data_IF_115658267460
#
_entry.id   IF_115658267460
#
_cell.length_a   1.000
_cell.length_b   1.000
_cell.length_c   1.000
_cell.angle_alpha   90.00
_cell.angle_beta   90.00
_cell.angle_gamma   90.00
#
_symmetry.space_group_name_H-M   'P 1'
#
loop_
_entity.id
_entity.type
_entity.pdbx_description
1 polymer ?
#
# COMPACT_ATOMS: atom_id res chain seq x y z
N UNK A 1 -14.74 9.84 0.51
CA UNK A 1 -13.34 9.20 1.49
C UNK A 1 -12.67 8.68 -0.11
N UNK A 2 -11.64 8.78 -0.29
CA UNK A 2 -10.81 8.73 -1.59
C UNK A 2 -10.71 6.97 -1.99
N UNK A 3 -10.17 6.20 -2.80
CA UNK A 3 -9.77 5.04 -3.22
C UNK A 3 -8.58 4.84 -2.34
N UNK A 4 -7.85 5.84 -2.40
CA UNK A 4 -6.36 5.12 -1.49
C UNK A 4 -6.41 5.08 0.04
N UNK A 5 -7.59 6.03 0.93
CA UNK A 5 -7.83 6.33 2.22
C UNK A 5 -8.46 4.25 2.46
N UNK A 6 -9.65 4.18 1.50
CA UNK A 6 -10.44 2.78 1.62
C UNK A 6 -9.43 1.86 1.88
N UNK A 7 -8.68 1.60 1.02
CA UNK A 7 -7.90 0.79 0.33
C UNK A 7 -6.20 0.63 1.44
N UNK A 8 -6.14 1.47 1.96
CA UNK A 8 -5.30 1.28 2.76
C UNK A 8 -5.90 0.76 4.55
N UNK A 9 -7.04 1.34 4.62
CA UNK A 9 -7.86 1.09 5.83
C UNK A 9 -8.34 -0.20 5.81
N UNK A 10 -8.46 -1.33 4.69
CA UNK A 10 -8.26 -2.56 4.36
C UNK A 10 -7.37 -3.60 4.67
N UNK A 11 -6.13 -2.62 4.09
CA UNK A 11 -4.95 -3.48 4.39
C UNK A 11 -4.32 -3.44 6.33
N UNK A 12 -4.00 -2.44 6.85
CA UNK A 12 -4.37 -1.90 8.16
C UNK A 12 -5.36 -3.02 8.79
N UNK A 13 -6.44 -3.25 8.46
CA UNK A 13 -7.14 -4.29 9.31
C UNK A 13 -6.81 -5.51 8.76
N UNK A 14 -5.74 -6.38 8.24
CA UNK A 14 -5.19 -7.65 8.00
C UNK A 14 -4.26 -7.99 9.24
N UNK A 15 -4.39 -8.90 9.82
CA UNK A 15 -3.10 -9.57 11.34
C UNK A 15 -2.01 -9.68 11.01
N UNK A 16 -1.21 -9.26 11.33
CA UNK A 16 0.29 -8.87 10.61
C UNK A 16 0.54 -7.52 10.25
N UNK A 17 0.01 -6.68 10.21
CA UNK A 17 0.31 -5.83 9.51
C UNK A 17 0.46 -4.74 10.36
N UNK A 18 1.49 -3.62 10.61
CA UNK A 18 1.70 -3.24 11.70
C UNK A 18 1.43 -1.52 11.34
N UNK A 19 1.55 -1.30 10.01
CA UNK A 19 1.27 -0.51 9.61
C UNK A 19 1.55 0.11 7.80
N UNK A 20 0.89 1.27 7.51
CA UNK A 20 1.12 1.34 6.04
C UNK A 20 2.04 2.52 5.74
N UNK A 21 3.20 2.46 4.86
CA UNK A 21 3.99 3.37 5.00
C UNK A 21 4.11 3.82 3.57
N UNK A 22 4.82 5.43 3.29
CA UNK A 22 4.82 6.41 1.77
C UNK A 22 6.11 5.23 0.95
N UNK A 23 4.83 4.78 -0.34
CA UNK A 23 5.64 4.17 -1.34
C UNK A 23 6.58 5.06 -2.17
N UNK A 24 8.25 4.79 -1.74
CA UNK A 24 8.93 5.45 -2.69
C UNK A 24 9.33 4.64 -4.04
N UNK A 25 8.86 4.42 -4.43
CA UNK A 25 9.35 2.85 -5.51
C UNK A 25 8.34 3.40 -6.86
N UNK A 26 8.40 4.54 -7.42
CA UNK A 26 8.45 4.79 -9.17
C UNK A 26 9.48 5.60 -9.43
N UNK A 27 10.26 5.55 -10.29
CA UNK A 27 11.56 6.01 -11.43
C UNK A 27 11.22 7.26 -11.28
N UNK A 28 10.44 7.97 -11.17
CA UNK A 28 9.13 9.26 -11.45
C UNK A 28 9.23 9.84 -10.17
N UNK A 29 8.97 9.01 -9.04
CA UNK A 29 8.90 9.55 -7.85
C UNK A 29 9.43 10.70 -7.16
N UNK A 30 10.58 9.64 -6.73
CA UNK A 30 11.93 10.90 -6.20
C UNK A 30 12.32 11.80 -6.52
N UNK A 31 11.29 12.44 -7.89
CA UNK A 31 11.73 13.86 -8.07
C UNK A 31 10.22 14.61 -7.23
N UNK A 32 9.13 13.75 -7.69
CA UNK A 32 7.92 14.84 -6.65
C UNK A 32 8.09 14.34 -5.39
N UNK A 33 8.66 13.29 -4.70
CA UNK A 33 9.42 13.07 -3.01
C UNK A 33 9.90 14.32 -2.82
N UNK A 34 10.74 13.89 -3.60
CA UNK A 34 12.12 15.33 -2.73
C UNK A 34 11.39 17.01 -2.90
N UNK A 35 10.56 16.89 -3.81
CA UNK A 35 9.84 18.45 -4.07
C UNK A 35 8.59 18.13 -2.62
N UNK A 36 8.33 16.90 -2.21
CA UNK A 36 6.72 17.09 -1.38
C UNK A 36 7.76 16.88 -0.16
N UNK A 37 8.66 16.50 0.09
CA UNK A 37 9.59 16.18 1.18
C UNK A 37 10.03 18.06 1.24
N UNK A 38 10.47 18.61 0.49
CA UNK A 38 10.44 20.44 0.76
C UNK A 38 9.21 20.88 1.08
N UNK A 39 8.10 20.86 0.07
CA UNK A 39 6.90 21.52 0.44
C UNK A 39 5.63 21.33 1.53
N UNK A 40 6.64 19.91 2.52
CA UNK A 40 5.44 19.64 3.32
C UNK A 40 4.74 18.93 2.92
N UNK A 41 4.18 18.28 2.29
CA UNK A 41 3.64 17.02 1.63
C UNK A 41 3.96 16.14 2.00
N UNK A 42 3.25 15.16 2.54
CA UNK A 42 3.39 13.70 2.78
C UNK A 42 2.86 13.10 1.61
N UNK A 43 4.39 11.81 1.08
CA UNK A 43 3.90 11.03 0.18
C UNK A 43 2.79 10.08 0.27
N UNK A 44 2.14 9.92 -0.45
CA UNK A 44 0.90 8.85 -0.37
C UNK A 44 1.32 7.88 0.19
N UNK A 45 1.04 7.01 0.98
CA UNK A 45 0.74 5.65 1.42
C UNK A 45 0.46 4.56 0.93
N UNK A 46 -0.37 4.71 -0.30
CA UNK A 46 -1.20 3.99 -1.46
C UNK A 46 -1.39 4.69 -2.59
N UNK A 47 -0.36 4.19 -3.22
CA UNK A 47 -0.24 4.82 -5.25
C UNK A 47 -2.19 3.92 -5.83
N UNK A 48 -2.40 5.01 -5.97
CA UNK A 48 -3.58 4.21 -7.35
C UNK A 48 -2.98 4.52 -8.48
N UNK A 49 -2.94 4.04 -9.37
CA UNK A 49 -3.74 4.71 -11.00
C UNK A 49 -4.79 3.63 -11.71
N UNK A 50 -4.78 3.74 -12.78
CA UNK A 50 -6.20 3.26 -13.18
C UNK A 50 -5.88 1.66 -13.41
N UNK A 51 -4.03 1.20 -13.48
CA UNK A 51 -3.99 0.25 -13.88
C UNK A 51 -3.59 -0.49 -12.71
N UNK A 52 -2.58 0.07 -11.67
CA UNK A 52 -1.69 -0.45 -10.92
C UNK A 52 -2.44 0.26 -9.45
N UNK A 53 -2.42 -0.77 -8.44
CA UNK A 53 -2.23 -0.60 -7.17
C UNK A 53 -0.98 -0.53 -6.32
N UNK A 54 -0.09 0.16 -5.84
CA UNK A 54 0.80 0.21 -5.01
C UNK A 54 1.01 0.44 -3.60
N UNK A 55 1.26 -0.81 -2.79
CA UNK A 55 1.06 -0.64 -1.61
C UNK A 55 2.34 -0.72 -0.61
N UNK A 56 2.66 -0.40 0.11
CA UNK A 56 3.50 -0.16 1.49
C UNK A 56 3.60 -0.81 3.13
N UNK A 57 3.70 -1.83 3.40
CA UNK A 57 3.46 -2.14 4.40
C UNK A 57 4.00 -2.35 5.27
N UNK A 58 4.37 -2.35 6.56
CA UNK A 58 5.09 -3.02 7.63
C UNK A 58 4.88 -4.06 7.92
N UNK A 59 4.97 -5.73 8.42
CA UNK A 59 4.53 -7.03 8.94
C UNK A 59 5.02 -7.18 10.24
N UNK A 60 3.65 -7.47 11.52
CA UNK A 60 5.07 -8.05 12.54
C UNK A 60 5.86 -9.40 12.60
N UNK A 61 6.85 -9.01 13.39
CA UNK A 61 7.75 -10.34 13.30
C UNK A 61 6.88 -11.93 13.75
N UNK A 62 5.86 -11.24 14.44
CA UNK A 62 5.18 -12.51 15.13
C UNK A 62 4.53 -12.99 13.39
N UNK A 63 4.22 -12.83 12.44
CA UNK A 63 3.53 -13.00 11.51
C UNK A 63 4.36 -13.20 9.80
N UNK A 64 4.61 -14.32 9.51
CA UNK A 64 5.34 -14.57 8.41
C UNK A 64 4.82 -13.70 7.10
N UNK A 65 5.89 -12.63 6.72
CA UNK A 65 6.04 -11.74 5.79
C UNK A 65 5.14 -12.05 4.53
N UNK A 66 5.25 -13.12 3.83
CA UNK A 66 5.20 -13.78 2.88
C UNK A 66 3.21 -13.78 2.92
N UNK A 67 3.18 -14.39 4.30
CA UNK A 67 1.44 -14.72 4.25
C UNK A 67 1.21 -13.81 4.54
N UNK A 68 1.07 -12.79 5.19
CA UNK A 68 0.63 -11.44 5.36
C UNK A 68 0.49 -10.38 4.41
N UNK A 69 1.54 -10.33 3.35
CA UNK A 69 0.95 -10.20 2.08
C UNK A 69 -0.27 -10.73 1.07
N UNK A 70 0.18 -12.21 1.13
CA UNK A 70 -1.00 -13.01 0.79
C UNK A 70 -2.08 -12.11 1.22
N UNK A 71 -2.36 -12.05 2.49
CA UNK A 71 -3.73 -11.77 3.13
C UNK A 71 -3.52 -10.12 2.84
N UNK A 72 -2.91 -9.46 2.62
CA UNK A 72 -3.20 -8.19 2.21
C UNK A 72 -3.46 -8.18 0.79
N UNK A 73 -3.16 -8.78 -0.14
CA UNK A 73 -3.62 -9.17 -1.60
C UNK A 73 -4.30 -9.68 -1.64
N UNK A 74 -5.07 -10.36 -1.19
CA UNK A 74 -6.81 -11.34 -1.45
C UNK A 74 -7.50 -10.37 -0.68
N UNK A 75 -7.52 -9.10 0.74
CA UNK A 75 -8.08 -8.42 0.99
C UNK A 75 -8.31 -7.22 0.13
N UNK A 76 -7.33 -6.53 -0.32
CA UNK A 76 -7.54 -5.34 -1.41
C UNK A 76 -8.00 -6.21 -2.95
N UNK A 77 -7.86 -7.01 -3.41
CA UNK A 77 -7.96 -7.99 -4.58
C UNK A 77 -9.89 -8.13 -4.35
N UNK A 78 -10.45 -8.61 -3.30
CA UNK A 78 -11.92 -9.09 -2.75
C UNK A 78 -12.74 -7.32 -2.42
N UNK A 79 -12.07 -5.96 -2.48
CA UNK A 79 -12.39 -5.22 -2.13
C UNK A 79 -12.29 -4.25 -3.60
N UNK A 80 -11.77 -4.34 -4.10
CA UNK A 80 -11.44 -3.73 -5.62
C UNK A 80 -12.58 -5.16 -6.61
N UNK A 81 -12.74 -6.07 -6.48
CA UNK A 81 -13.60 -6.81 -7.70
C UNK A 81 -15.12 -6.78 -6.99
N UNK A 82 -15.36 -6.27 -5.54
CA UNK A 82 -16.85 -5.45 -5.14
C UNK A 82 -17.48 -4.41 -5.94
N UNK A 83 -16.20 -3.66 -6.24
CA UNK A 83 -16.31 -2.53 -7.19
C UNK A 83 -15.39 -2.47 -8.14
N UNK A 84 -15.81 -3.82 -8.94
CA UNK A 84 -15.79 -4.36 -10.30
C UNK A 84 -14.46 -3.61 -11.25
N UNK A 85 -13.33 -3.62 -10.40
CA UNK A 85 -11.98 -3.00 -10.91
C UNK A 85 -10.91 -4.20 -10.61
N UNK A 86 -10.60 -4.29 -11.33
CA UNK A 86 -9.22 -5.14 -11.62
C UNK A 86 -7.72 -4.91 -11.77
N UNK A 87 -6.89 -3.64 -11.18
CA UNK A 87 -6.13 -3.42 -11.61
C UNK A 87 -4.93 -4.33 -10.88
N UNK A 88 -3.42 -4.27 -11.01
CA UNK A 88 -2.54 -4.95 -11.24
C UNK A 88 -1.82 -4.58 -9.36
N UNK A 89 -1.79 -5.48 -8.39
CA UNK A 89 -1.81 -4.99 -6.92
C UNK A 89 -0.28 -5.30 -6.51
N UNK A 90 0.39 -4.45 -6.47
CA UNK A 90 1.93 -4.52 -5.83
C UNK A 90 2.26 -4.57 -4.28
N UNK A 91 2.59 -5.18 -3.64
CA UNK A 91 2.88 -5.14 -2.04
C UNK A 91 4.16 -5.10 -1.69
N UNK A 92 4.75 -4.01 -0.98
CA UNK A 92 6.23 -4.07 -0.46
C UNK A 92 5.89 -4.08 1.26
N UNK A 93 7.02 -4.72 1.16
CA UNK A 93 7.06 -4.87 2.81
C UNK A 93 8.54 -4.10 3.16
N UNK A 94 8.27 -2.21 4.01
CA UNK A 94 8.82 -1.58 4.17
C UNK A 94 9.98 -1.87 5.55
N UNK A 95 9.61 -3.21 6.45
CA UNK A 95 9.86 -3.79 7.50
C UNK A 95 9.27 -4.68 7.67
N UNK A 96 10.12 -5.32 8.55
CA UNK A 96 9.53 -6.75 9.43
C UNK A 96 9.78 -6.49 11.16
N UNK A 97 8.96 -6.47 12.03
CA UNK A 97 9.34 -5.72 13.39
C UNK A 97 8.70 -6.73 14.09
#
# INVERSE_FOLDING_TARGET
MSLASELQSVAEAVPGVTGVFPTLNAPGAVIGTAIGLVTGTAPDAVIVTDDDVTLTIGVSASAPAVATCRAVYAALADHLAAASLTPRIRILVAQVG
#
